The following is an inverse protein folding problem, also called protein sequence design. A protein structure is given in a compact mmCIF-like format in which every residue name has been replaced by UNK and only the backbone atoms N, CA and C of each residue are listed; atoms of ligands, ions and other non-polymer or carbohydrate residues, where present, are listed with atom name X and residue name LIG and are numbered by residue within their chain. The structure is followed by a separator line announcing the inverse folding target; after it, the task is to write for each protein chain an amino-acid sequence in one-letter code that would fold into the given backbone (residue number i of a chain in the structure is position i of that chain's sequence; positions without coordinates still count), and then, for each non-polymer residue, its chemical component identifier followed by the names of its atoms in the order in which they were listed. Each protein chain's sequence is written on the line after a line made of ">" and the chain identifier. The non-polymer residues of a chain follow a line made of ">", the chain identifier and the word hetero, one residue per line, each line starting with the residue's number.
data_IF_126482944860
#
_entry.id   IF_126482944860
#
_cell.length_a   1.000
_cell.length_b   1.000
_cell.length_c   1.000
_cell.angle_alpha   90.00
_cell.angle_beta   90.00
_cell.angle_gamma   90.00
#
_symmetry.space_group_name_H-M   'P 1'
#
loop_
_entity.id
_entity.type
_entity.pdbx_description
1 polymer ?
#
# COMPACT_ATOMS: atom_id res chain seq x y z
N UNK A 1 23.70 -6.07 -12.79
CA UNK A 1 23.39 -7.55 -11.72
C UNK A 1 22.02 -6.84 -10.84
N UNK A 2 20.93 -6.40 -11.09
CA UNK A 2 19.86 -5.89 -9.57
C UNK A 2 19.92 -7.26 -8.68
N UNK A 3 19.79 -6.50 -7.05
CA UNK A 3 19.45 -7.88 -6.65
C UNK A 3 17.57 -8.25 -7.15
N UNK A 4 18.19 -9.83 -7.65
CA UNK A 4 17.35 -10.77 -7.84
C UNK A 4 15.97 -10.74 -6.58
N UNK A 5 15.11 -10.07 -6.34
CA UNK A 5 13.94 -10.05 -5.56
C UNK A 5 13.35 -11.67 -5.88
N UNK A 6 13.42 -12.49 -4.94
CA UNK A 6 13.21 -13.54 -4.70
C UNK A 6 11.82 -14.04 -4.20
N UNK A 7 11.15 -14.15 -4.86
CA UNK A 7 9.58 -14.37 -4.48
C UNK A 7 9.30 -15.14 -3.18
N UNK A 8 8.31 -14.93 -2.54
CA UNK A 8 8.11 -15.53 -0.92
C UNK A 8 9.11 -16.04 -0.57
N UNK A 9 10.44 -14.84 -0.35
CA UNK A 9 11.03 -15.05 0.89
C UNK A 9 10.92 -14.71 2.02
N UNK A 10 11.10 -14.95 3.50
CA UNK A 10 11.29 -14.84 4.36
C UNK A 10 12.62 -14.98 4.57
N UNK A 11 12.84 -13.84 6.25
CA UNK A 11 13.83 -13.22 6.64
C UNK A 11 14.07 -13.70 7.89
N UNK A 12 15.40 -14.05 8.17
CA UNK A 12 15.48 -14.72 10.20
C UNK A 12 15.85 -13.11 10.89
N UNK A 13 15.05 -12.74 11.66
CA UNK A 13 15.48 -11.49 12.46
C UNK A 13 14.92 -11.46 13.86
N UNK A 14 14.30 -12.26 14.20
CA UNK A 14 13.99 -12.41 15.81
C UNK A 14 13.08 -11.36 16.65
N UNK A 15 12.96 -10.17 15.52
CA UNK A 15 11.86 -9.00 15.78
C UNK A 15 10.88 -9.13 16.28
N UNK A 16 10.36 -7.55 17.05
CA UNK A 16 8.81 -6.97 17.37
C UNK A 16 9.30 -6.11 15.97
N UNK A 17 7.79 -5.45 15.69
CA UNK A 17 7.72 -4.40 14.54
C UNK A 17 8.59 -3.45 14.81
N UNK A 18 9.27 -3.07 16.06
CA UNK A 18 9.66 -2.06 16.24
C UNK A 18 10.99 -2.22 16.58
N UNK A 19 11.51 -3.85 15.92
CA UNK A 19 12.69 -4.14 16.38
C UNK A 19 13.42 -4.27 17.26
N UNK A 20 12.70 -4.37 18.44
CA UNK A 20 13.08 -5.00 19.79
C UNK A 20 13.16 -6.83 19.32
N UNK A 21 13.90 -7.07 20.18
CA UNK A 21 13.91 -8.71 20.80
C UNK A 21 12.75 -9.37 20.64
N UNK A 22 12.30 -10.04 20.17
CA UNK A 22 10.60 -11.02 20.98
C UNK A 22 11.48 -12.16 21.15
N UNK A 23 10.78 -12.05 22.82
CA UNK A 23 11.11 -13.35 23.82
C UNK A 23 11.98 -14.13 23.24
N UNK A 24 12.37 -15.33 22.93
CA UNK A 24 13.19 -16.30 23.04
C UNK A 24 13.01 -16.91 21.21
N UNK A 25 12.67 -15.89 20.79
CA UNK A 25 12.41 -16.17 19.06
C UNK A 25 13.84 -16.11 18.33
N UNK A 26 14.27 -16.53 18.86
CA UNK A 26 16.01 -16.04 18.26
C UNK A 26 17.05 -17.47 18.28
N UNK A 27 16.43 -18.17 18.25
CA UNK A 27 17.38 -19.68 17.98
C UNK A 27 18.18 -19.47 19.44
N UNK A 28 17.86 -19.41 20.35
CA UNK A 28 19.39 -19.20 21.56
C UNK A 28 19.96 -18.24 21.18
N UNK A 29 20.17 -16.94 20.65
CA UNK A 29 21.00 -16.21 20.37
C UNK A 29 21.60 -16.30 18.78
N UNK A 30 20.91 -17.21 17.72
CA UNK A 30 21.62 -17.70 17.02
C UNK A 30 22.87 -18.86 16.65
N UNK A 31 22.13 -19.48 18.10
CA UNK A 31 23.61 -20.32 18.13
C UNK A 31 22.90 -21.78 18.08
N UNK A 32 21.59 -21.98 17.94
CA UNK A 32 20.91 -23.30 17.60
C UNK A 32 20.66 -23.31 16.14
N UNK A 33 20.42 -24.91 16.22
CA UNK A 33 21.05 -25.34 14.52
C UNK A 33 19.05 -25.81 14.38
N UNK A 34 18.48 -26.68 15.44
CA UNK A 34 17.63 -27.52 15.07
C UNK A 34 16.46 -27.35 16.87
N UNK A 35 16.97 -26.58 17.55
CA UNK A 35 16.47 -26.78 19.01
C UNK A 35 16.04 -25.07 19.11
N UNK A 36 14.43 -24.87 19.15
CA UNK A 36 13.66 -24.13 19.26
C UNK A 36 13.23 -23.18 18.40
N UNK A 37 12.70 -22.05 18.43
CA UNK A 37 11.98 -21.13 17.39
C UNK A 37 12.61 -20.23 16.40
N UNK A 38 12.34 -19.45 15.80
CA UNK A 38 13.02 -18.04 15.39
C UNK A 38 11.60 -17.31 14.71
N UNK A 39 11.94 -16.09 15.05
CA UNK A 39 10.71 -15.32 14.19
C UNK A 39 11.21 -14.97 13.08
N UNK A 40 10.36 -14.61 12.10
CA UNK A 40 10.95 -14.13 10.76
C UNK A 40 9.74 -13.38 10.39
N UNK A 41 10.62 -12.29 9.38
CA UNK A 41 9.41 -11.41 8.46
C UNK A 41 9.10 -12.07 6.64
N UNK A 42 8.19 -11.20 6.04
CA UNK A 42 7.64 -11.36 4.93
C UNK A 42 8.03 -10.45 3.78
N UNK A 43 8.77 -10.80 2.94
CA UNK A 43 10.00 -10.06 2.32
C UNK A 43 8.69 -9.56 1.19
N UNK A 44 7.72 -9.86 0.73
CA UNK A 44 6.42 -9.20 -0.12
C UNK A 44 5.64 -7.81 0.39
N UNK A 45 6.09 -7.69 1.46
CA UNK A 45 4.98 -6.80 2.55
C UNK A 45 6.41 -5.74 2.67
N UNK A 46 5.65 -4.17 2.66
CA UNK A 46 6.34 -3.00 3.06
C UNK A 46 5.84 -2.44 4.55
N UNK A 47 5.59 -3.26 4.96
CA UNK A 47 4.96 -2.96 6.30
C UNK A 47 5.69 -3.43 7.87
N UNK A 48 5.51 -3.45 8.98
CA UNK A 48 6.15 -4.32 9.91
C UNK A 48 5.97 -5.95 9.45
N UNK A 49 5.23 -6.12 9.07
CA UNK A 49 5.29 -7.67 8.31
C UNK A 49 6.91 -8.35 7.36
N UNK A 50 7.72 -7.03 7.29
CA UNK A 50 8.94 -7.06 7.04
C UNK A 50 9.93 -7.87 8.21
N UNK A 51 9.36 -7.41 9.09
CA UNK A 51 10.23 -7.58 10.57
C UNK A 51 9.95 -8.56 11.59
N UNK A 52 8.44 -8.93 11.54
CA UNK A 52 7.68 -9.76 12.41
C UNK A 52 6.25 -10.67 12.24
N UNK A 53 6.44 -10.75 10.63
CA UNK A 53 5.49 -11.60 10.27
C UNK A 53 4.93 -13.35 10.88
N UNK A 54 6.09 -14.06 11.79
CA UNK A 54 5.48 -15.28 11.72
C UNK A 54 6.64 -15.43 12.74
N UNK A 55 6.66 -16.97 13.40
CA UNK A 55 7.24 -18.25 13.77
C UNK A 55 7.25 -19.17 12.88
N UNK A 56 8.94 -19.74 13.12
CA UNK A 56 8.98 -21.42 12.37
C UNK A 56 10.36 -21.87 13.46
N UNK A 57 10.69 -23.24 13.50
CA UNK A 57 11.46 -23.90 13.91
C UNK A 57 12.88 -23.88 13.15
N UNK A 58 14.08 -23.51 14.27
CA UNK A 58 15.40 -23.01 13.95
C UNK A 58 15.93 -23.62 12.76
N UNK A 59 15.16 -25.09 12.17
CA UNK A 59 16.57 -25.92 11.77
C UNK A 59 15.30 -26.14 10.34
N UNK A 60 14.06 -25.04 9.88
CA UNK A 60 13.96 -24.78 9.00
C UNK A 60 14.06 -24.42 7.55
N UNK A 61 13.93 -24.46 6.56
CA UNK A 61 14.92 -24.29 5.73
C UNK A 61 15.46 -23.07 5.41
N UNK A 62 16.67 -22.93 5.03
CA UNK A 62 17.31 -21.69 4.97
C UNK A 62 16.77 -20.49 4.37
N UNK A 63 16.20 -19.50 5.26
CA UNK A 63 16.05 -18.17 4.79
C UNK A 63 16.76 -17.52 4.93
N UNK A 64 16.51 -16.11 4.02
CA UNK A 64 17.87 -15.23 4.33
C UNK A 64 18.11 -14.18 5.51
N UNK A 65 19.61 -13.79 6.02
CA UNK A 65 19.29 -12.71 6.75
C UNK A 65 19.93 -11.24 5.97
N UNK A 66 19.22 -10.37 6.68
CA UNK A 66 19.89 -9.06 5.92
C UNK A 66 21.41 -8.55 6.64
N UNK A 67 22.03 -7.52 6.06
CA UNK A 67 23.32 -7.21 7.15
C UNK A 67 23.17 -5.76 6.41
N UNK A 68 22.99 -5.12 7.46
CA UNK A 68 22.80 -3.89 7.37
C UNK A 68 24.15 -2.83 7.56
N UNK A 69 24.52 -1.67 7.25
CA UNK A 69 25.65 -0.95 7.60
C UNK A 69 25.33 -0.81 8.96
N UNK A 70 26.62 -0.41 9.38
CA UNK A 70 26.48 0.08 10.92
C UNK A 70 26.91 1.43 10.59
N UNK A 71 26.12 2.53 10.39
CA UNK A 71 26.52 3.78 10.58
C UNK A 71 25.87 4.96 11.62
N UNK A 72 27.32 5.38 11.35
CA UNK A 72 26.76 7.31 11.70
C UNK A 72 25.96 7.87 11.17
N UNK A 73 25.78 7.12 10.13
CA UNK A 73 25.51 8.50 8.57
C UNK A 73 24.46 9.37 8.73
N UNK A 74 24.42 10.32 8.31
CA UNK A 74 23.15 11.49 8.07
C UNK A 74 22.15 10.51 8.14
N UNK A 75 20.66 10.79 8.21
CA UNK A 75 19.73 10.60 7.66
C UNK A 75 19.35 10.15 5.86
N UNK A 76 19.40 9.10 5.51
CA UNK A 76 18.82 8.98 4.17
C UNK A 76 18.47 10.39 3.40
N UNK A 77 18.91 11.20 2.37
CA UNK A 77 18.54 12.09 2.08
C UNK A 77 16.95 11.48 1.58
N UNK A 78 15.77 12.46 2.30
CA UNK A 78 14.51 12.39 1.50
C UNK A 78 14.53 12.58 -0.46
N UNK A 79 15.22 12.04 -1.09
CA UNK A 79 14.90 11.94 -2.20
C UNK A 79 13.34 12.23 -2.72
N UNK A 80 12.87 13.28 -2.46
CA UNK A 80 11.61 13.92 -3.28
C UNK A 80 11.67 13.45 -4.72
N UNK A 81 11.70 12.68 -5.44
CA UNK A 81 11.54 12.76 -7.52
C UNK A 81 10.50 12.93 -7.57
N UNK A 82 9.94 13.81 -8.55
CA UNK A 82 9.04 14.34 -9.55
C UNK A 82 8.37 12.92 -8.88
N UNK A 83 6.75 13.19 -9.31
CA UNK A 83 6.17 12.13 -9.40
C UNK A 83 4.51 12.30 -9.24
N UNK A 84 3.45 11.54 -9.41
CA UNK A 84 1.91 11.28 -9.44
C UNK A 84 1.81 10.71 -7.87
N UNK A 85 1.15 11.64 -7.16
CA UNK A 85 1.40 11.28 -5.89
C UNK A 85 0.32 10.01 -5.64
N UNK A 86 0.17 8.87 -5.22
CA UNK A 86 -0.47 7.71 -5.08
C UNK A 86 -0.73 7.17 -2.94
N UNK A 87 -1.77 7.20 -2.14
CA UNK A 87 -2.40 7.57 -1.17
C UNK A 87 -3.14 6.14 -0.87
N UNK A 88 -3.01 5.53 0.20
CA UNK A 88 -4.19 4.81 0.63
C UNK A 88 -5.41 5.71 1.55
N UNK A 89 -6.62 5.68 1.24
CA UNK A 89 -7.40 6.61 2.11
C UNK A 89 -7.88 6.30 3.71
N UNK A 90 -6.82 7.31 4.63
CA UNK A 90 -7.57 7.33 6.33
C UNK A 90 -8.53 6.01 6.48
N UNK A 91 -9.70 6.75 5.85
CA UNK A 91 -11.20 6.04 6.05
C UNK A 91 -11.46 4.87 5.25
N UNK A 92 -12.59 4.42 6.03
CA UNK A 92 -12.84 3.13 5.02
C UNK A 92 -14.81 2.90 5.39
N UNK A 93 -15.03 2.39 4.66
CA UNK A 93 -16.77 1.93 4.86
C UNK A 93 -16.98 1.11 3.61
N UNK A 94 -18.41 0.82 3.73
CA UNK A 94 -18.77 -0.32 2.73
C UNK A 94 -18.72 -0.14 1.09
N UNK A 95 -18.94 -0.81 0.53
CA UNK A 95 -19.05 -1.11 -1.13
C UNK A 95 -20.38 -0.19 -2.51
N UNK A 96 -20.70 0.45 -1.04
CA UNK A 96 -21.72 1.50 -1.85
C UNK A 96 -20.81 2.76 -1.29
N UNK A 97 -20.22 3.18 -2.16
CA UNK A 97 -19.38 4.67 -2.24
C UNK A 97 -20.01 5.39 -2.14
N UNK A 98 -21.33 5.64 -2.39
CA UNK A 98 -21.88 7.20 -2.09
C UNK A 98 -22.67 7.54 -0.46
N UNK A 99 -22.55 6.56 -0.17
CA UNK A 99 -22.68 6.93 1.77
C UNK A 99 -21.37 7.14 2.68
N UNK A 100 -20.91 6.87 1.83
CA UNK A 100 -19.38 7.89 2.31
C UNK A 100 -19.73 9.16 2.95
N UNK A 101 -19.30 9.49 3.93
CA UNK A 101 -18.99 11.23 4.12
C UNK A 101 -18.48 12.28 3.05
N UNK A 102 -17.76 11.69 2.10
CA UNK A 102 -16.27 12.26 1.11
C UNK A 102 -16.93 12.04 0.03
N UNK A 103 -18.29 11.47 -0.14
CA UNK A 103 -18.46 11.40 -1.52
C UNK A 103 -19.14 12.74 -2.19
N UNK A 104 -19.60 13.36 -1.68
CA UNK A 104 -20.06 14.93 -2.04
C UNK A 104 -21.05 14.38 -2.38
N UNK A 105 -22.32 13.22 -2.54
CA UNK A 105 -23.72 13.37 -2.55
C UNK A 105 -23.60 12.44 -4.29
N UNK A 106 -22.05 12.03 -5.06
CA UNK A 106 -22.00 11.45 -5.69
C UNK A 106 -21.77 9.75 -5.69
N UNK A 107 -21.95 9.10 -6.72
CA UNK A 107 -22.63 7.44 -6.52
C UNK A 107 -21.30 6.71 -7.68
N UNK A 108 -21.18 5.43 -7.38
CA UNK A 108 -20.21 4.36 -8.13
C UNK A 108 -18.85 5.13 -8.07
N UNK A 109 -18.22 5.36 -9.27
CA UNK A 109 -17.17 5.19 -9.65
C UNK A 109 -16.78 6.94 -9.60
N UNK A 110 -17.66 7.81 -9.73
CA UNK A 110 -17.46 9.00 -9.30
C UNK A 110 -17.86 9.11 -7.99
N UNK A 111 -18.29 8.71 -7.06
CA UNK A 111 -18.36 8.62 -5.48
C UNK A 111 -16.84 8.47 -5.18
N UNK A 112 -15.90 7.24 -5.97
CA UNK A 112 -14.72 6.79 -5.25
C UNK A 112 -14.19 7.83 -5.77
N UNK A 113 -13.83 8.77 -6.75
CA UNK A 113 -13.53 10.14 -7.03
C UNK A 113 -13.35 10.97 -6.10
N UNK A 114 -14.69 11.22 -5.82
CA UNK A 114 -15.39 12.44 -4.83
C UNK A 114 -14.35 12.07 -3.25
N UNK A 115 -14.77 11.12 -2.84
CA UNK A 115 -13.73 10.65 -1.81
C UNK A 115 -12.02 10.85 -1.96
N UNK A 116 -11.35 10.53 -3.29
CA UNK A 116 -10.46 10.97 -2.71
C UNK A 116 -9.89 12.48 -3.30
N UNK A 117 -10.59 12.85 -3.82
CA UNK A 117 -10.52 14.71 -3.78
C UNK A 117 -10.69 15.05 -2.49
N UNK A 118 -11.53 14.68 -2.22
CA UNK A 118 -12.03 15.28 -0.64
C UNK A 118 -11.05 15.21 0.56
N UNK A 119 -10.51 13.73 0.52
CA UNK A 119 -9.21 13.84 1.51
C UNK A 119 -7.93 14.30 1.61
N UNK A 120 -7.84 14.95 -0.35
CA UNK A 120 -6.49 15.29 -1.09
C UNK A 120 -6.72 16.31 -0.22
N UNK A 121 -7.76 17.24 -1.17
CA UNK A 121 -8.24 18.54 0.10
C UNK A 121 -7.73 18.97 1.28
N UNK A 122 -8.54 17.97 2.21
CA UNK A 122 -8.82 17.99 3.20
C UNK A 122 -7.06 17.96 4.28
N UNK A 123 -6.27 17.10 3.21
CA UNK A 123 -5.18 17.02 3.85
C UNK A 123 -4.06 17.85 3.23
N UNK A 124 -4.46 19.03 2.24
CA UNK A 124 -3.45 19.84 1.84
C UNK A 124 -2.48 19.68 0.14
N UNK A 125 -3.51 18.40 -0.18
CA UNK A 125 -1.97 17.69 -1.16
C UNK A 125 -2.19 18.76 -2.51
N UNK A 126 -1.11 18.55 -3.03
CA UNK A 126 -0.93 19.45 -4.62
C UNK A 126 -2.12 18.89 -5.71
N UNK A 127 -2.60 19.83 -5.90
CA UNK A 127 -3.69 19.68 -7.22
C UNK A 127 -4.71 18.17 -6.61
N UNK A 128 -5.63 18.70 -6.02
CA UNK A 128 -6.67 17.42 -5.21
C UNK A 128 -7.31 16.92 -6.02
N UNK A 129 -7.63 18.13 -7.20
CA UNK A 129 -8.61 17.63 -7.98
C UNK A 129 -8.08 17.02 -9.20
N UNK A 130 -7.29 16.36 -9.19
CA UNK A 130 -6.27 15.55 -10.25
C UNK A 130 -6.40 14.15 -9.54
N UNK A 131 -7.31 13.49 -8.10
CA UNK A 131 -7.12 12.62 -7.42
C UNK A 131 -8.29 11.50 -8.03
N UNK A 132 -8.04 10.62 -8.30
CA UNK A 132 -9.22 9.49 -8.76
C UNK A 132 -9.03 8.56 -8.11
N UNK A 133 -9.98 7.45 -7.35
CA UNK A 133 -9.95 6.22 -7.03
C UNK A 133 -9.53 5.18 -8.15
N UNK A 134 -8.87 3.97 -7.82
CA UNK A 134 -8.47 3.01 -8.77
C UNK A 134 -9.20 1.75 -8.08
N UNK A 135 -10.12 1.91 -9.45
CA UNK A 135 -11.33 0.99 -9.09
C UNK A 135 -11.79 1.02 -10.47
N UNK A 136 -12.41 -0.65 -10.74
CA UNK A 136 -13.24 -0.82 -11.69
C UNK A 136 -14.21 -0.34 -11.67
N UNK A 137 -15.29 -0.35 -12.72
CA UNK A 137 -16.65 -0.95 -12.60
C UNK A 137 -17.00 -1.86 -13.79
N UNK A 138 -18.19 -1.74 -14.00
CA UNK A 138 -18.61 -2.92 -15.26
C UNK A 138 -18.67 -2.45 -16.46
N UNK A 139 -17.88 -1.20 -16.64
CA UNK A 139 -17.87 -0.42 -18.00
C UNK A 139 -16.14 0.29 -17.92
N UNK A 140 -16.02 0.48 -17.07
CA UNK A 140 -14.57 1.03 -16.91
C UNK A 140 -13.19 0.10 -16.50
N UNK A 141 -12.32 0.07 -16.93
CA UNK A 141 -10.80 -0.37 -16.08
C UNK A 141 -10.04 0.77 -15.21
N UNK A 142 -9.55 0.26 -14.23
CA UNK A 142 -9.00 1.33 -12.65
C UNK A 142 -7.59 1.60 -13.62
N UNK A 143 -7.19 0.98 -14.21
CA UNK A 143 -5.91 1.58 -14.87
C UNK A 143 -5.78 2.19 -16.21
N UNK A 144 -7.32 2.70 -16.95
CA UNK A 144 -7.63 3.49 -17.89
C UNK A 144 -7.68 4.41 -16.98
N UNK A 145 -8.22 4.88 -15.75
CA UNK A 145 -8.94 6.17 -14.63
C UNK A 145 -7.34 6.86 -14.94
N UNK A 146 -6.22 6.09 -14.36
CA UNK A 146 -4.99 6.54 -14.46
C UNK A 146 -4.64 7.02 -15.81
N UNK A 147 -4.73 8.06 -16.11
CA UNK A 147 -3.96 9.07 -17.47
C UNK A 147 -2.44 9.67 -17.91
N UNK A 148 -1.70 9.35 -16.43
CA UNK A 148 -0.66 10.02 -15.85
C UNK A 148 0.21 9.07 -16.26
N UNK A 149 1.22 8.69 -17.50
CA UNK A 149 2.47 7.47 -17.18
C UNK A 149 3.42 7.20 -15.91
N UNK A 150 3.53 8.44 -15.02
CA UNK A 150 4.24 7.76 -13.82
C UNK A 150 5.10 8.97 -14.19
N UNK A 151 6.53 8.69 -13.48
CA UNK A 151 6.60 8.03 -11.99
C UNK A 151 5.34 8.44 -11.12
N UNK A 152 5.33 7.05 -10.22
CA UNK A 152 4.35 7.08 -9.05
C UNK A 152 4.87 6.82 -7.77
N UNK A 153 4.43 7.77 -6.75
CA UNK A 153 5.25 7.70 -5.42
C UNK A 153 4.33 8.39 -4.47
N UNK A 154 4.56 7.49 -3.41
CA UNK A 154 3.76 7.79 -1.79
C UNK A 154 3.72 9.03 -1.35
N UNK A 155 3.16 9.79 -0.98
CA UNK A 155 3.51 11.36 -0.27
C UNK A 155 4.46 11.21 0.93
N UNK A 156 5.69 10.11 0.69
CA UNK A 156 6.69 10.18 1.68
C UNK A 156 7.74 10.05 1.01
N UNK A 157 7.52 10.28 -0.75
CA UNK A 157 8.47 10.58 -1.52
C UNK A 157 9.21 9.02 -1.80
N UNK A 158 8.67 8.05 -1.32
CA UNK A 158 8.97 6.70 -2.02
C UNK A 158 8.30 6.29 -3.21
N UNK A 159 9.04 6.15 -4.09
CA UNK A 159 8.22 5.60 -5.54
C UNK A 159 8.00 4.12 -5.50
N UNK A 160 6.43 3.85 -5.90
CA UNK A 160 5.82 2.80 -6.19
C UNK A 160 5.84 2.15 -7.23
N UNK A 161 6.04 2.45 -8.83
CA UNK A 161 6.27 2.33 -9.89
C UNK A 161 6.74 3.36 -10.37
N UNK A 162 8.11 3.14 -11.56
CA UNK A 162 8.72 4.51 -12.30
C UNK A 162 7.77 4.27 -13.84
N UNK A 163 6.57 3.15 -14.14
CA UNK A 163 5.65 4.20 -14.99
C UNK A 163 4.10 2.91 -14.88
N UNK A 164 3.42 3.61 -15.39
CA UNK A 164 1.99 3.06 -15.25
C UNK A 164 1.59 1.55 -15.49
N UNK A 165 3.20 1.18 -16.61
CA UNK A 165 2.84 -0.59 -16.75
C UNK A 165 3.59 -1.12 -15.95
N UNK A 166 4.23 -0.57 -15.26
CA UNK A 166 4.46 -1.29 -14.42
C UNK A 166 3.31 -1.65 -12.90
N UNK A 167 2.41 -0.57 -12.71
CA UNK A 167 1.22 -0.90 -12.17
C UNK A 167 0.62 -2.24 -12.03
N UNK A 168 0.79 -2.92 -12.81
CA UNK A 168 0.62 -4.14 -13.45
C UNK A 168 0.85 -5.19 -14.02
N UNK A 169 0.90 -6.48 -14.23
CA UNK A 169 1.34 -7.90 -14.19
C UNK A 169 0.67 -8.86 -14.75
N UNK A 170 0.97 -9.39 -15.61
CA UNK A 170 0.07 -10.44 -16.38
C UNK A 170 -0.33 -11.84 -15.30
N UNK A 171 0.64 -12.10 -14.38
CA UNK A 171 1.09 -13.45 -13.75
C UNK A 171 0.45 -13.20 -12.25
N UNK A 172 -0.79 -13.67 -12.02
CA UNK A 172 -0.84 -13.21 -10.61
C UNK A 172 -0.26 -13.75 -9.66
N UNK A 173 0.08 -13.02 -8.59
CA UNK A 173 1.03 -13.55 -7.58
C UNK A 173 2.74 -12.92 -7.70
N UNK A 174 2.72 -12.64 -8.85
CA UNK A 174 4.15 -11.92 -9.44
C UNK A 174 4.11 -10.12 -8.60
N UNK A 175 5.40 -9.84 -8.86
CA UNK A 175 6.13 -8.99 -8.31
C UNK A 175 5.43 -7.79 -9.12
N UNK A 176 4.71 -7.08 -8.65
CA UNK A 176 4.30 -5.69 -9.67
C UNK A 176 4.59 -4.43 -9.06
N UNK A 177 4.31 -4.01 -8.02
CA UNK A 177 4.99 -2.77 -7.93
C UNK A 177 6.18 -2.57 -7.19
N UNK A 178 7.13 -1.50 -6.67
CA UNK A 178 8.73 -1.70 -5.77
C UNK A 178 8.17 -1.18 -4.13
N UNK A 179 7.34 -0.77 -3.95
CA UNK A 179 7.04 -0.77 -2.27
C UNK A 179 5.73 -0.38 -3.03
N UNK A 180 4.86 -0.93 -1.32
CA UNK A 180 3.79 -1.49 -1.01
C UNK A 180 2.69 0.29 -0.80
N UNK A 181 1.42 0.09 -1.14
CA UNK A 181 0.50 1.08 -0.44
C UNK A 181 0.12 1.48 0.56
N UNK A 182 0.48 1.89 1.35
CA UNK A 182 0.46 1.72 3.15
C UNK A 182 0.16 3.22 3.61
N UNK A 183 0.45 4.18 3.13
CA UNK A 183 0.52 5.66 3.59
C UNK A 183 -0.38 6.24 3.00
N UNK A 184 -1.61 7.14 4.42
CA UNK A 184 -2.45 7.76 3.91
C UNK A 184 -2.44 9.15 3.87
N UNK A 185 -3.34 10.48 3.33
CA UNK A 185 -2.93 11.39 2.80
C UNK A 185 -2.09 12.30 3.54
N UNK A 186 -2.04 12.06 5.14
CA UNK A 186 -1.87 12.76 6.06
C UNK A 186 0.17 12.08 6.12
N UNK A 187 0.10 11.31 6.07
CA UNK A 187 1.30 10.63 6.34
C UNK A 187 1.83 9.28 6.76
N UNK A 188 0.98 9.02 7.40
CA UNK A 188 0.79 8.15 8.83
C UNK A 188 0.76 6.58 7.86
N UNK A 189 1.52 5.83 8.72
CA UNK A 189 1.04 4.44 7.51
C UNK A 189 0.28 3.75 8.66
N UNK A 190 0.05 2.75 7.90
CA UNK A 190 -1.32 2.28 7.97
C UNK A 190 -1.03 1.05 9.38
N UNK A 191 -1.51 0.69 10.58
CA UNK A 191 -0.80 0.05 11.38
C UNK A 191 -1.82 -0.77 10.73
N UNK A 192 -2.82 -1.40 10.01
CA UNK A 192 -3.44 -2.88 10.34
C UNK A 192 -3.06 -3.32 9.22
N UNK A 193 -2.63 -4.55 8.96
CA UNK A 193 -2.08 -5.41 8.05
C UNK A 193 -2.81 -5.90 7.24
N UNK A 194 -4.01 -6.17 8.05
CA UNK A 194 -5.22 -6.92 7.15
C UNK A 194 -6.51 -5.90 6.61
N UNK A 195 -6.44 -4.22 6.65
CA UNK A 195 -7.33 -4.10 6.13
C UNK A 195 -6.67 -4.16 4.38
N UNK A 196 -7.84 -4.20 3.95
CA UNK A 196 -8.03 -4.14 2.52
C UNK A 196 -8.64 -2.98 1.61
N UNK A 197 -8.54 -2.65 0.32
CA UNK A 197 -8.84 -1.76 -0.38
C UNK A 197 -9.93 -2.05 -1.25
N UNK A 198 -11.03 -1.55 -1.77
CA UNK A 198 -11.57 -2.07 -3.58
C UNK A 198 -11.44 -1.58 -4.20
N UNK A 199 -11.36 -2.76 -5.10
CA UNK A 199 -10.32 -2.19 -6.47
C UNK A 199 -11.51 -2.61 -7.86
N UNK A 200 -12.14 -3.24 -7.73
CA UNK A 200 -12.98 -4.23 -8.61
C UNK A 200 -11.97 -4.70 -9.62
N UNK A 201 -11.11 -5.20 -9.46
CA UNK A 201 -9.69 -5.43 -10.92
C UNK A 201 -9.13 -6.10 -10.57
N UNK A 202 -8.54 -6.68 -12.06
CA UNK A 202 -7.52 -7.68 -11.54
C UNK A 202 -6.80 -7.21 -11.68
N UNK A 203 -5.14 -8.39 -11.72
CA UNK A 203 -3.91 -8.04 -11.78
C UNK A 203 -3.28 -7.33 -13.06
N UNK A 204 -4.35 -6.89 -14.03
CA UNK A 204 -4.19 -6.17 -15.29
C UNK A 204 -4.71 -4.53 -14.80
N UNK A 205 -4.96 -4.45 -13.98
CA UNK A 205 -6.28 -3.61 -13.57
C UNK A 205 -7.08 -3.51 -14.56
N UNK A 206 -7.56 -4.22 -15.24
CA UNK A 206 -8.88 -4.82 -15.96
C UNK A 206 -10.30 -5.23 -14.94
N UNK A 207 -11.72 -4.42 -15.07
CA UNK A 207 -12.46 -5.19 -14.57
C UNK A 207 -12.61 -6.52 -14.26
N UNK A 208 -13.40 -6.38 -12.77
CA UNK A 208 -13.93 -8.36 -12.88
C UNK A 208 -15.32 -7.60 -12.58
N UNK A 209 -16.07 -8.82 -12.39
CA UNK A 209 -17.79 -8.89 -11.77
C UNK A 209 -18.38 -8.16 -10.49
N UNK A 210 -17.06 -8.54 -9.16
CA UNK A 210 -16.65 -8.61 -8.01
C UNK A 210 -17.00 -6.63 -8.13
N UNK A 211 -17.51 -6.00 -8.21
CA UNK A 211 -18.02 -4.53 -8.02
C UNK A 211 -18.70 -3.70 -7.28
N UNK A 212 -19.12 -4.86 -6.28
CA UNK A 212 -20.44 -4.15 -5.67
C UNK A 212 -21.63 -3.48 -6.30
N UNK A 213 -22.28 -4.01 -7.14
CA UNK A 213 -23.22 -3.65 -8.45
C UNK A 213 -22.88 -2.80 -8.84
N UNK A 214 -21.78 -2.05 -9.57
CA UNK A 214 -20.87 -1.07 -9.90
C UNK A 214 -20.29 0.06 -8.72
N UNK A 215 -20.62 -0.13 -7.34
CA UNK A 215 -20.36 0.43 -6.32
C UNK A 215 -21.22 0.80 -5.54
N UNK A 216 -22.48 0.60 -6.09
CA UNK A 216 -23.65 1.47 -5.30
C UNK A 216 -25.04 0.28 -4.03
N UNK A 217 -24.03 -1.04 -3.77
CA UNK A 217 -24.34 -1.78 -2.87
C UNK A 217 -23.70 -2.12 -1.73
N UNK A 218 -24.06 -2.08 -0.64
CA UNK A 218 -23.94 -2.40 0.45
C UNK A 218 -24.61 -3.86 0.69
N UNK A 219 -25.18 -4.28 -0.07
CA UNK A 219 -25.32 -5.89 0.51
C UNK A 219 -24.35 -6.65 0.76
N UNK A 220 -24.29 -7.65 2.34
CA UNK A 220 -23.35 -8.61 2.41
C UNK A 220 -23.80 -9.96 1.12
N UNK A 221 -24.48 -9.63 0.36
CA UNK A 221 -24.39 -10.94 -0.90
C UNK A 221 -24.21 -10.32 -1.97
N UNK A 222 -23.51 -9.42 -1.60
CA UNK A 222 -22.80 -9.14 -2.95
C UNK A 222 -21.40 -8.81 -3.14
N UNK A 223 -20.92 -8.85 -4.07
CA UNK A 223 -19.10 -9.20 -3.48
C UNK A 223 -18.75 -8.34 -4.84
N UNK A 224 -17.48 -7.41 -3.85
CA UNK A 224 -16.99 -6.87 -4.41
C UNK A 224 -14.98 -7.05 -4.72
N UNK A 225 -14.36 -6.66 -5.72
CA UNK A 225 -12.96 -7.38 -5.37
C UNK A 225 -12.04 -6.11 -4.73
N UNK A 226 -11.18 -6.92 -4.10
CA UNK A 226 -10.40 -5.91 -3.13
C UNK A 226 -8.97 -6.18 -3.48
N UNK A 227 -7.98 -5.13 -3.23
CA UNK A 227 -6.61 -5.44 -3.15
C UNK A 227 -6.11 -5.52 -1.68
N UNK A 228 -4.49 -5.86 -1.16
CA UNK A 228 -3.91 -6.19 -0.21
C UNK A 228 -3.04 -4.80 -0.27
N UNK A 229 -3.21 -3.47 0.50
CA UNK A 229 -2.22 -2.21 0.58
C UNK A 229 -0.89 -2.80 0.75
N UNK A 230 -0.67 -3.54 1.90
CA UNK A 230 0.32 -4.35 2.21
C UNK A 230 1.23 -4.98 1.32
N UNK A 231 1.08 -5.24 0.08
CA UNK A 231 1.36 -6.04 -0.70
C UNK A 231 2.33 -5.60 -1.81
N UNK A 232 3.76 -6.40 -2.17
CA UNK A 232 4.18 -5.55 -3.60
C UNK A 232 3.85 -6.40 -5.03
N UNK A 233 3.21 -7.48 -4.77
CA UNK A 233 2.39 -8.31 -5.28
C UNK A 233 1.33 -7.92 -6.00
N UNK A 234 0.93 -8.62 -7.80
CA UNK A 234 -0.25 -7.98 -8.17
C UNK A 234 -1.42 -8.14 -7.20
N UNK A 235 -1.13 -8.50 -6.22
CA UNK A 235 -2.29 -8.98 -4.85
C UNK A 235 -2.91 -7.33 -4.40
N UNK A 236 -1.77 -6.20 -4.56
CA UNK A 236 -2.39 -5.16 -4.10
C UNK A 236 -3.26 -4.63 -4.51
N UNK A 237 -3.63 -5.26 -6.40
CA UNK A 237 -5.08 -4.92 -7.01
C UNK A 237 -5.76 -5.87 -7.06
N UNK A 238 -5.73 -7.14 -7.00
CA UNK A 238 -6.65 -8.09 -6.90
C UNK A 238 -6.49 -9.49 -5.76
N UNK A 239 -7.02 -8.98 -4.86
CA UNK A 239 -6.88 -9.72 -3.71
C UNK A 239 -7.75 -11.59 -3.70
N UNK A 240 -7.75 -12.40 -3.34
CA UNK A 240 -8.80 -13.01 -3.33
C UNK A 240 -9.02 -13.66 -2.45
N UNK A 241 -10.25 -14.10 -1.61
CA UNK A 241 -11.29 -13.81 -2.28
C UNK A 241 -12.04 -12.99 -2.08
N UNK A 242 -13.06 -12.30 -3.42
CA UNK A 242 -13.89 -11.20 -3.01
C UNK A 242 -14.09 -11.05 -1.45
N UNK A 243 -14.72 -9.91 -1.43
CA UNK A 243 -15.42 -9.33 -0.01
C UNK A 243 -16.85 -9.44 -0.08
N UNK A 244 -17.69 -9.39 0.40
CA UNK A 244 -18.53 -8.77 0.90
C UNK A 244 -19.18 -7.53 0.85
N UNK A 245 -20.10 -7.00 0.01
CA UNK A 245 -19.82 -5.07 -0.03
C UNK A 245 -20.58 -4.71 1.43
N UNK A 246 -20.62 -5.34 2.30
CA UNK A 246 -21.03 -4.75 3.91
C UNK A 246 -19.48 -4.64 4.53
N UNK A 247 -18.68 -5.33 3.86
CA UNK A 247 -17.52 -4.93 4.55
C UNK A 247 -16.77 -3.58 4.52
N UNK A 248 -16.15 -3.05 5.43
CA UNK A 248 -15.61 -2.08 4.98
C UNK A 248 -14.15 -1.98 4.79
N UNK A 249 -14.04 -1.18 4.39
CA UNK A 249 -12.56 -0.80 3.17
C UNK A 249 -12.18 0.39 2.77
N UNK A 250 -10.47 0.29 2.39
CA UNK A 250 -10.51 2.01 2.08
C UNK A 250 -10.65 1.87 0.48
N UNK A 251 -9.59 3.04 -0.15
CA UNK A 251 -9.68 3.13 -1.25
C UNK A 251 -8.00 3.81 -1.72
N UNK A 252 -7.52 2.92 -2.73
CA UNK A 252 -6.77 3.60 -3.42
C UNK A 252 -6.86 4.90 -4.25
N UNK A 253 -6.06 5.82 -4.23
CA UNK A 253 -6.46 7.25 -4.97
C UNK A 253 -5.08 7.65 -5.83
N UNK A 254 -5.45 7.71 -6.61
CA UNK A 254 -4.01 8.19 -7.41
C UNK A 254 -4.26 9.84 -8.25
N UNK A 255 -2.72 10.15 -8.11
CA UNK A 255 -3.04 11.36 -9.02
C UNK A 255 -2.68 11.36 -10.37
N UNK A 256 -3.37 12.10 -11.37
CA UNK A 256 -3.03 11.91 -12.28
C UNK A 256 -2.39 13.64 -13.07
N UNK A 257 -1.61 13.77 -11.86
CA UNK A 257 -0.96 15.02 -12.37
C UNK A 257 0.40 15.14 -11.46
N UNK A 258 1.59 14.82 -12.16
CA UNK A 258 3.24 14.73 -11.61
C UNK A 258 3.27 16.33 -10.31
N UNK A 259 3.33 16.05 -9.25
CA UNK A 259 3.72 16.48 -7.89
C UNK A 259 5.40 16.77 -8.09
N UNK A 260 5.55 17.84 -8.85
CA UNK A 260 7.55 17.78 -9.21
C UNK A 260 8.11 18.61 -8.03
N UNK A 261 7.53 19.10 -7.21
CA UNK A 261 7.97 19.66 -5.65
C UNK A 261 6.61 19.75 -4.46
N UNK A 262 6.94 19.68 -3.06
CA UNK A 262 5.73 19.42 -2.25
C UNK A 262 6.39 19.36 -0.84
N UNK A 263 6.64 20.87 -0.03
CA UNK A 263 7.36 20.32 0.92
C UNK A 263 6.30 20.80 2.37
N UNK A 264 4.71 21.34 1.79
CA UNK A 264 3.94 21.07 2.10
C UNK A 264 4.18 22.70 3.18
N UNK A 265 4.47 23.79 3.02
CA UNK A 265 4.92 25.00 3.43
C UNK A 265 3.24 25.58 3.81
N UNK A 266 2.79 25.63 2.52
CA UNK A 266 1.26 26.15 2.51
C UNK A 266 0.01 25.22 3.28
N UNK A 267 0.17 24.81 4.20
CA UNK A 267 -0.37 23.79 5.68
C UNK A 267 0.93 24.70 6.67
N UNK A 268 0.10 25.39 7.41
CA UNK A 268 0.30 25.90 8.40
C UNK A 268 1.12 24.82 9.37
N UNK A 269 1.85 24.00 9.36
CA UNK A 269 1.66 22.65 10.21
C UNK A 269 3.60 23.08 9.97
N UNK A 270 4.53 22.86 11.00
CA UNK A 270 5.35 23.40 11.03
C UNK A 270 6.13 22.13 11.43
N UNK A 271 5.47 21.17 11.95
CA UNK A 271 6.02 19.91 12.59
C UNK A 271 7.00 19.32 12.16
N UNK A 272 6.75 19.14 10.19
CA UNK A 272 7.31 18.33 9.76
C UNK A 272 8.97 18.84 9.39
N UNK A 273 9.14 20.08 9.86
CA UNK A 273 10.78 20.82 10.03
C UNK A 273 11.37 20.48 11.61
N UNK A 274 10.70 19.97 12.44
CA UNK A 274 10.85 20.47 13.84
C UNK A 274 12.31 18.86 14.51
N UNK A 275 12.31 18.27 13.35
CA UNK A 275 13.86 17.64 13.47
C UNK A 275 15.23 17.87 13.20
N UNK A 276 15.15 19.52 11.88
CA UNK A 276 16.57 19.57 11.25
C UNK A 276 16.74 21.11 11.21
N UNK A 277 17.31 21.74 12.83
CA UNK A 277 18.14 23.01 12.08
C UNK A 277 19.18 22.75 13.74
N UNK A 278 20.34 23.11 13.50
CA UNK A 278 21.64 22.71 13.52
C UNK A 278 21.51 22.82 15.43
#
# INVERSE_FOLDING_TARGET
>A
RGPGRRSGARDRNGTQADGTVYGDLHCGGWTADAVGNERFGFLPTGTSLWSSYGQSACGASSKPSYCFELGIGDPLPRFEAPGALVLLSSVYDSGDLGNWSEAEAATGLAAGDAICRSLAETAALPSPQSFVAWLSNDAVDAIDRVTTNGPFKRIDGVEIAASKSELVVATIGADSIETAIVVDEHGEYSGNLGQTSWTGSDSLGERVADTCAGWTSPDGADDGRSGLPSSVRSYWTSATPARACNALLRLYCFSNTLTIFWDAFESSTTDRWSATVP
#
